data_IF_193412695550
#
_entry.id   IF_193412695550
#
_cell.length_a   1.000
_cell.length_b   1.000
_cell.length_c   1.000
_cell.angle_alpha   90.00
_cell.angle_beta   90.00
_cell.angle_gamma   90.00
#
_symmetry.space_group_name_H-M   'P 1'
#
loop_
_entity.id
_entity.type
_entity.pdbx_description
1 polymer ?
#
# COMPACT_ATOMS: atom_id res chain seq x y z
N UNK A 1 8.23 2.30 1.50
CA UNK A 1 8.33 3.62 1.52
C UNK A 1 7.41 4.16 2.21
N UNK A 2 8.27 4.95 3.43
CA UNK A 2 7.22 6.09 4.13
C UNK A 2 6.54 6.83 4.08
N UNK A 3 5.47 7.30 3.69
CA UNK A 3 4.68 8.68 3.34
C UNK A 3 3.65 8.77 4.25
N UNK A 4 3.23 9.87 4.16
CA UNK A 4 2.12 10.39 4.55
C UNK A 4 0.95 10.34 3.78
N UNK A 5 1.00 10.48 2.09
CA UNK A 5 0.31 10.71 1.14
C UNK A 5 -0.52 9.48 0.94
N UNK A 6 -1.97 9.36 0.38
CA UNK A 6 -2.70 7.90 0.74
C UNK A 6 -2.59 7.46 -0.79
N UNK A 7 -1.91 8.69 -1.76
CA UNK A 7 -2.08 8.23 -3.25
C UNK A 7 -0.95 6.93 -2.96
N UNK A 8 0.42 8.02 -2.83
CA UNK A 8 1.60 6.87 -3.10
C UNK A 8 1.51 5.75 -2.18
N UNK A 9 0.63 5.93 -1.16
CA UNK A 9 0.34 3.87 0.02
C UNK A 9 -0.31 3.32 -1.28
N UNK A 10 -1.63 4.10 -2.45
CA UNK A 10 -2.58 3.22 -2.84
C UNK A 10 -1.75 2.60 -4.24
N UNK A 11 -0.25 2.76 -4.70
CA UNK A 11 0.59 2.25 -5.53
C UNK A 11 1.77 1.54 -4.77
N UNK A 12 1.55 0.75 -3.69
CA UNK A 12 2.22 0.07 -3.24
C UNK A 12 1.91 -1.18 -2.97
N UNK A 13 2.67 -2.31 -3.25
CA UNK A 13 1.92 -3.69 -2.86
C UNK A 13 1.30 -4.10 -1.91
N UNK A 14 1.52 -3.25 -0.71
CA UNK A 14 1.30 -3.59 0.49
C UNK A 14 0.85 -2.22 1.61
N UNK A 15 0.05 -2.35 2.28
CA UNK A 15 -0.06 -0.74 2.95
C UNK A 15 0.26 -1.33 4.54
N UNK A 16 0.85 -0.79 5.56
CA UNK A 16 0.84 -0.81 6.73
C UNK A 16 1.10 0.39 7.35
N UNK A 17 -0.30 0.53 8.04
CA UNK A 17 -0.38 1.58 9.28
C UNK A 17 0.16 0.82 10.84
N UNK A 18 0.80 2.49 11.39
CA UNK A 18 1.82 2.31 12.76
C UNK A 18 1.02 3.49 13.36
N UNK A 19 0.65 2.87 14.77
CA UNK A 19 0.05 4.19 15.51
C UNK A 19 1.13 3.32 17.23
N UNK A 20 1.49 4.76 17.38
CA UNK A 20 2.12 3.89 19.07
C UNK A 20 2.93 2.83 18.39
N UNK A 21 3.95 2.67 17.87
CA UNK A 21 4.71 2.20 17.65
C UNK A 21 4.51 0.68 17.50
N UNK A 22 3.00 0.02 17.10
CA UNK A 22 2.43 -1.07 16.57
C UNK A 22 1.63 -1.09 15.48
N UNK A 23 1.64 -2.13 14.84
CA UNK A 23 1.06 -2.18 13.82
C UNK A 23 -0.28 -2.13 13.99
N UNK A 24 -0.96 -0.78 13.34
CA UNK A 24 -2.64 -1.07 13.66
C UNK A 24 -3.22 -1.64 12.44
N UNK A 25 -3.13 -1.15 11.13
CA UNK A 25 -3.63 -2.22 9.64
C UNK A 25 -2.07 -2.77 9.11
N UNK A 26 -2.31 -3.99 8.59
CA UNK A 26 -2.08 -4.36 7.60
C UNK A 26 -2.72 -5.16 6.13
N UNK A 27 -2.67 -4.57 5.27
CA UNK A 27 -3.03 -5.02 4.20
C UNK A 27 -2.79 -5.17 3.27
N UNK A 28 -2.71 -6.02 1.89
CA UNK A 28 -2.43 -6.20 0.85
C UNK A 28 -3.13 -5.24 -0.43
N UNK A 29 -2.63 -4.53 -1.33
CA UNK A 29 -3.30 -3.71 -2.04
C UNK A 29 -3.85 -5.00 -3.21
N UNK A 30 -5.32 -4.73 -3.88
CA UNK A 30 -6.08 -5.74 -4.21
C UNK A 30 -5.99 -5.08 -5.84
N UNK A 31 -5.75 -3.46 -6.04
CA UNK A 31 -5.42 -2.82 -7.16
C UNK A 31 -3.90 -2.32 -7.72
N UNK A 32 -3.30 -3.70 -7.80
CA UNK A 32 -1.82 -3.27 -8.48
C UNK A 32 -2.36 -3.27 -9.99
N UNK A 33 -1.87 -2.38 -10.70
CA UNK A 33 -2.18 -2.64 -12.34
C UNK A 33 -0.86 -3.64 -12.51
N UNK A 34 -0.59 -4.46 -13.17
CA UNK A 34 0.43 -5.71 -13.52
C UNK A 34 0.57 -5.50 -14.84
N UNK A 35 2.05 -5.27 -15.06
CA UNK A 35 2.17 -5.12 -16.53
C UNK A 35 1.70 -5.99 -17.81
N UNK A 36 1.46 -7.12 -17.14
CA UNK A 36 1.02 -8.43 -18.01
C UNK A 36 -0.74 -7.89 -18.23
N UNK A 37 -1.10 -7.20 -17.46
CA UNK A 37 -2.61 -7.04 -17.82
C UNK A 37 -3.10 -6.12 -19.18
N UNK A 38 -1.82 -5.42 -19.07
CA UNK A 38 -1.54 -4.46 -20.27
C UNK A 38 -1.35 -4.72 -21.96
N UNK A 39 -2.54 -5.51 -22.28
CA UNK A 39 -2.81 -6.11 -23.76
C UNK A 39 -3.05 -4.87 -24.49
#
# INVERSE_FOLDING_TARGET
>A
VVTHEEDIALHAHRIIRLRDGVVESDVANTNITKVEDRQ
#
